data_IF_813251295816
#
_entry.id   IF_813251295816
#
_cell.length_a   1.000
_cell.length_b   1.000
_cell.length_c   1.000
_cell.angle_alpha   90.00
_cell.angle_beta   90.00
_cell.angle_gamma   90.00
#
_symmetry.space_group_name_H-M   'P 1'
#
loop_
_entity.id
_entity.type
_entity.pdbx_description
1 polymer ?
#
# COMPACT_ATOMS: atom_id res chain seq x y z
N UNK A 1 -10.22 -20.84 6.21
CA UNK A 1 -9.06 -20.57 6.65
C UNK A 1 -8.32 -19.47 5.68
N UNK A 2 -8.16 -18.25 5.90
CA UNK A 2 -7.12 -17.42 5.07
C UNK A 2 -5.39 -17.98 4.76
N UNK A 3 -5.50 -17.91 3.58
CA UNK A 3 -4.28 -18.91 3.00
C UNK A 3 -3.41 -17.53 2.67
N UNK A 4 -2.04 -16.91 3.17
CA UNK A 4 -1.44 -16.34 2.72
C UNK A 4 -0.32 -16.09 1.83
N UNK A 5 -0.74 -15.06 1.03
CA UNK A 5 -0.01 -15.16 -0.19
C UNK A 5 1.42 -13.48 -0.56
N UNK A 6 2.18 -13.97 -1.28
CA UNK A 6 2.68 -12.57 -1.36
C UNK A 6 1.98 -11.68 -2.14
N UNK A 7 2.15 -10.24 -1.56
CA UNK A 7 1.69 -9.43 -2.01
C UNK A 7 2.25 -8.32 -1.81
N UNK A 8 2.34 -6.88 -3.03
CA UNK A 8 2.32 -5.77 -2.82
C UNK A 8 2.55 -5.33 -1.49
N UNK A 9 3.37 -4.73 -0.43
CA UNK A 9 2.91 -3.93 0.61
C UNK A 9 3.78 -2.26 0.50
N UNK A 10 2.46 -1.53 0.84
CA UNK A 10 3.05 0.01 0.35
C UNK A 10 3.64 0.39 1.86
N UNK A 11 3.96 0.93 2.62
CA UNK A 11 4.34 1.59 3.61
C UNK A 11 4.45 3.28 3.51
N UNK A 12 4.06 4.30 4.50
CA UNK A 12 3.63 5.58 4.28
C UNK A 12 4.64 5.93 5.22
N UNK A 13 5.35 7.51 5.49
CA UNK A 13 5.65 8.34 6.31
C UNK A 13 4.56 8.44 7.54
N UNK A 14 3.01 9.08 6.78
CA UNK A 14 2.39 9.53 7.70
C UNK A 14 1.10 8.78 7.65
N UNK A 15 0.06 8.91 8.31
CA UNK A 15 -1.17 8.04 8.08
C UNK A 15 -2.24 8.71 7.50
N UNK A 16 -2.22 10.21 7.17
CA UNK A 16 -2.46 11.17 6.41
C UNK A 16 -2.10 10.55 5.06
N UNK A 17 -1.03 10.36 4.80
CA UNK A 17 -0.76 9.75 3.30
C UNK A 17 -1.22 8.56 2.76
N UNK A 18 -1.17 7.32 3.93
CA UNK A 18 -2.00 6.11 3.80
C UNK A 18 -3.49 6.58 3.78
N UNK A 19 -4.21 7.69 4.52
CA UNK A 19 -5.23 7.78 3.67
C UNK A 19 -6.21 8.40 2.77
N UNK A 20 -5.00 9.45 1.92
CA UNK A 20 -4.68 9.50 0.74
C UNK A 20 -5.17 8.83 -0.49
N UNK A 21 -3.75 7.65 0.28
CA UNK A 21 -4.41 6.34 -1.24
C UNK A 21 -5.20 5.67 -1.21
N UNK A 22 -5.99 5.73 0.09
CA UNK A 22 -7.38 5.14 0.20
C UNK A 22 -8.17 5.84 -0.66
N UNK A 23 -8.76 6.82 -0.44
CA UNK A 23 -9.56 8.20 -1.31
C UNK A 23 -9.34 7.88 -2.77
N UNK A 24 -7.65 7.89 -2.87
CA UNK A 24 -7.41 8.30 -4.04
C UNK A 24 -7.76 6.45 -4.92
N UNK A 25 -7.62 5.16 -4.43
CA UNK A 25 -7.64 4.25 -5.55
C UNK A 25 -9.24 3.94 -5.33
N UNK A 26 -9.92 4.30 -3.95
CA UNK A 26 -11.58 4.44 -4.12
C UNK A 26 -11.63 4.66 -5.31
N UNK A 27 -11.47 5.78 -5.88
CA UNK A 27 -11.80 6.85 -6.90
C UNK A 27 -11.69 6.55 -8.00
N UNK A 28 -10.29 5.77 -8.65
CA UNK A 28 -10.24 5.19 -9.45
C UNK A 28 -9.74 3.65 -9.75
N UNK A 29 -10.81 3.29 -8.73
CA UNK A 29 -11.26 1.74 -8.78
C UNK A 29 -9.63 0.98 -8.84
N UNK A 30 -8.52 1.45 -8.10
CA UNK A 30 -7.06 0.77 -8.41
C UNK A 30 -7.12 -0.54 -7.42
N UNK A 31 -6.69 -1.17 -7.32
CA UNK A 31 -6.59 -2.87 -6.74
C UNK A 31 -5.72 -2.32 -5.02
N UNK A 32 -6.58 -3.14 -4.37
CA UNK A 32 -6.08 -3.40 -2.57
C UNK A 32 -6.94 -2.65 -1.78
N UNK A 33 -5.87 -2.77 -0.50
CA UNK A 33 -6.48 -2.39 0.55
C UNK A 33 -5.83 -2.12 1.62
N UNK A 34 -6.14 -0.87 2.55
CA UNK A 34 -5.55 -0.43 3.86
C UNK A 34 -5.32 -1.91 4.67
N UNK A 35 -4.27 -1.68 5.44
CA UNK A 35 -3.78 -3.01 6.42
C UNK A 35 -3.24 -2.50 7.44
N UNK A 36 -3.08 -3.00 8.78
CA UNK A 36 -2.22 -3.04 9.30
C UNK A 36 -0.50 -3.16 8.71
N UNK A 37 0.25 -2.69 8.88
CA UNK A 37 1.87 -2.89 8.50
C UNK A 37 2.18 -3.91 9.44
N UNK A 38 2.77 -5.19 8.65
CA UNK A 38 3.18 -6.52 8.79
C UNK A 38 4.41 -6.56 10.15
N UNK A 39 4.29 -7.40 10.87
CA UNK A 39 5.56 -6.95 11.95
C UNK A 39 6.60 -7.26 11.36
N UNK A 40 7.00 -7.77 10.40
CA UNK A 40 8.55 -7.94 9.41
C UNK A 40 9.00 -6.34 9.20
N UNK A 41 7.91 -5.42 8.77
CA UNK A 41 8.43 -4.66 8.27
C UNK A 41 7.94 -3.44 9.16
N UNK A 42 9.26 -2.33 9.31
CA UNK A 42 8.86 -0.87 9.97
C UNK A 42 8.51 -0.12 9.46
N UNK A 43 7.88 0.70 9.96
CA UNK A 43 7.42 1.77 9.62
C UNK A 43 6.74 2.71 10.19
N UNK A 44 6.94 4.06 10.16
CA UNK A 44 6.56 5.24 11.12
C UNK A 44 5.05 5.79 11.26
N UNK A 45 4.40 5.14 10.04
CA UNK A 45 2.87 5.38 10.14
C UNK A 45 2.48 3.46 10.18
N UNK A 46 1.16 3.50 11.13
CA UNK A 46 1.24 2.25 11.30
C UNK A 46 0.01 1.47 10.15
N UNK A 47 0.13 1.88 9.12
CA UNK A 47 -1.07 1.59 8.14
C UNK A 47 -0.28 1.58 6.76
N UNK A 48 -0.55 0.36 6.22
CA UNK A 48 0.36 0.26 4.87
C UNK A 48 -0.70 -0.40 4.09
N UNK A 49 -0.83 -0.21 2.59
CA UNK A 49 -1.22 -0.44 1.22
C UNK A 49 -1.00 -2.03 0.51
N UNK A 50 -2.17 -3.39 0.91
CA UNK A 50 -1.70 -4.21 0.53
C UNK A 50 -2.66 -4.39 -1.09
N UNK A 51 -1.61 -4.68 -2.09
CA UNK A 51 -2.52 -5.13 -3.15
C UNK A 51 -1.75 -6.15 -3.92
N UNK A 52 -2.21 -6.76 -5.33
CA UNK A 52 -1.35 -8.01 -6.08
C UNK A 52 -0.12 -6.99 -6.42
N UNK A 53 1.03 -7.86 -6.49
CA UNK A 53 1.96 -7.83 -7.12
C UNK A 53 2.13 -7.03 -8.31
N UNK A 54 0.87 -7.42 -9.14
CA UNK A 54 1.03 -7.14 -10.84
C UNK A 54 0.47 -6.03 -10.76
N UNK A 55 -0.16 -5.40 -9.75
CA UNK A 55 -0.54 -4.05 -9.82
C UNK A 55 0.29 -2.90 -9.23
N UNK A 56 1.75 -3.36 -8.95
CA UNK A 56 2.97 -2.41 -8.47
C UNK A 56 3.20 -1.16 -9.47
N UNK A 57 2.71 -1.40 -10.54
CA UNK A 57 3.40 -0.29 -11.37
C UNK A 57 2.28 0.79 -11.54
N UNK A 58 1.07 0.35 -11.67
CA UNK A 58 -0.26 1.01 -11.33
C UNK A 58 -0.42 2.08 -10.63
N UNK A 59 -0.03 1.16 -9.71
CA UNK A 59 -0.41 1.72 -8.22
C UNK A 59 0.97 2.85 -8.20
N UNK A 60 2.21 2.61 -8.07
CA UNK A 60 3.31 4.12 -8.42
C UNK A 60 3.31 4.82 -9.08
N UNK A 61 2.47 5.12 -10.21
CA UNK A 61 1.89 5.77 -11.15
C UNK A 61 1.14 6.68 -10.50
N UNK A 62 0.25 5.92 -10.14
CA UNK A 62 -1.19 6.62 -9.50
C UNK A 62 -0.53 7.41 -8.48
N UNK A 63 0.33 7.31 -7.80
CA UNK A 63 0.85 7.89 -6.15
C UNK A 63 2.04 8.83 -6.96
N UNK A 64 2.82 8.92 -7.89
CA UNK A 64 3.60 9.89 -8.65
C UNK A 64 2.24 11.25 -9.19
N UNK A 65 1.21 11.10 -9.68
CA UNK A 65 0.62 11.58 -10.53
C UNK A 65 -0.29 12.51 -9.11
N UNK A 66 -0.51 11.94 -8.00
CA UNK A 66 -1.48 12.56 -6.80
C UNK A 66 0.03 13.23 -5.55
N UNK A 67 1.26 13.03 -6.03
CA UNK A 67 2.08 13.29 -4.86
C UNK A 67 1.99 12.81 -3.44
N UNK A 68 1.74 11.00 -3.56
CA UNK A 68 2.23 10.60 -2.49
C UNK A 68 3.54 9.43 -2.83
N UNK A 69 4.38 9.91 -1.41
CA UNK A 69 5.84 9.17 -1.62
C UNK A 69 5.52 8.21 -0.52
N UNK A 70 5.65 6.85 -1.54
CA UNK A 70 5.89 6.07 -0.54
C UNK A 70 7.10 6.00 0.67
N UNK A 71 6.98 5.09 2.06
CA UNK A 71 8.51 5.04 2.69
C UNK A 71 8.96 3.94 2.19
N UNK A 72 8.32 3.17 2.14
CA UNK A 72 9.01 1.55 1.33
C UNK A 72 8.08 0.95 0.47
N UNK A 73 8.55 0.14 0.04
CA UNK A 73 7.50 -0.76 -1.02
C UNK A 73 8.14 -2.22 -0.55
N UNK A 74 7.32 -3.45 -0.24
CA UNK A 74 7.88 -4.60 -0.55
C UNK A 74 7.04 -5.58 -0.43
N UNK A 75 7.71 -6.95 -0.81
CA UNK A 75 6.46 -7.82 -1.06
C UNK A 75 6.56 -9.44 -0.19
N UNK A 76 5.65 -9.29 0.63
CA UNK A 76 5.97 -10.06 1.75
C UNK A 76 4.72 -11.20 1.65
N UNK A 77 4.51 -11.59 2.44
CA UNK A 77 3.34 -13.02 2.52
C UNK A 77 2.18 -12.23 3.68
N UNK A 78 1.03 -12.10 3.52
CA UNK A 78 0.09 -11.28 4.22
C UNK A 78 -1.10 -12.16 4.22
#
# INVERSE_FOLDING_TARGET
MIKKQERLVITFYTTTAAMAMENICKASGADGRIIPVPSSITADCGLAWCAKNESEDALLDLMVQCSITPQGIYHCLV
#
